data_IF_047593582337
#
_entry.id   IF_047593582337
#
_cell.length_a   1.000
_cell.length_b   1.000
_cell.length_c   1.000
_cell.angle_alpha   90.00
_cell.angle_beta   90.00
_cell.angle_gamma   90.00
#
_symmetry.space_group_name_H-M   'P 1'
#
loop_
_entity.id
_entity.type
_entity.pdbx_description
1 polymer ?
#
# COMPACT_ATOMS: atom_id res chain seq x y z
N UNK A 1 -24.03 16.57 -5.23
CA UNK A 1 -23.34 15.51 -3.98
C UNK A 1 -25.20 14.50 -4.39
N UNK A 2 -24.59 13.48 -4.67
CA UNK A 2 -25.61 12.88 -4.95
C UNK A 2 -26.51 12.42 -3.57
N UNK A 3 -27.66 12.23 -3.70
CA UNK A 3 -29.25 12.33 -3.17
C UNK A 3 -28.86 11.06 -1.70
N UNK A 4 -29.25 11.13 -0.76
CA UNK A 4 -29.03 10.20 0.25
C UNK A 4 -30.19 8.93 0.03
N UNK A 5 -29.72 7.76 0.01
CA UNK A 5 -30.45 6.85 -0.64
C UNK A 5 -31.98 6.65 0.69
N UNK A 6 -33.17 6.52 0.70
CA UNK A 6 -33.87 6.70 1.64
C UNK A 6 -33.67 5.61 2.18
N UNK A 7 -33.22 4.27 2.34
CA UNK A 7 -32.77 3.35 3.56
C UNK A 7 -31.51 3.74 4.02
N UNK A 8 -30.81 5.02 3.95
CA UNK A 8 -29.51 5.44 4.95
C UNK A 8 -30.24 6.79 5.71
N UNK A 9 -31.45 7.10 5.71
CA UNK A 9 -32.05 8.23 6.24
C UNK A 9 -32.15 7.44 7.98
N UNK A 10 -32.20 6.48 8.08
CA UNK A 10 -32.27 5.97 10.05
C UNK A 10 -30.72 6.14 10.12
N UNK A 11 -30.02 6.09 9.27
CA UNK A 11 -28.73 6.13 9.71
C UNK A 11 -28.34 7.58 10.44
N UNK A 12 -28.67 8.52 9.21
CA UNK A 12 -28.23 9.95 9.35
C UNK A 12 -28.98 10.17 10.93
N UNK A 13 -30.43 9.96 11.06
CA UNK A 13 -30.99 10.34 12.76
C UNK A 13 -30.08 9.84 13.52
N UNK A 14 -29.62 8.55 13.31
CA UNK A 14 -28.76 7.99 14.64
C UNK A 14 -27.55 8.10 14.54
N UNK A 15 -26.92 8.90 13.67
CA UNK A 15 -25.53 9.47 13.56
C UNK A 15 -25.53 11.05 14.10
N UNK A 16 -26.89 11.74 14.06
CA UNK A 16 -27.06 13.25 14.33
C UNK A 16 -27.69 13.28 16.06
N UNK A 17 -28.07 11.87 16.46
CA UNK A 17 -28.17 11.35 17.71
C UNK A 17 -27.79 11.67 18.74
N UNK A 18 -26.69 10.46 18.10
CA UNK A 18 -25.30 10.75 18.90
C UNK A 18 -24.36 11.54 18.73
N UNK A 19 -24.32 12.38 18.04
CA UNK A 19 -23.67 14.08 18.04
C UNK A 19 -24.15 14.41 19.43
N UNK A 20 -24.98 14.08 20.21
CA UNK A 20 -25.51 14.90 21.20
C UNK A 20 -25.91 16.14 21.72
N UNK A 21 -24.74 17.02 22.29
CA UNK A 21 -25.04 18.56 21.98
C UNK A 21 -24.33 19.44 21.10
N UNK A 22 -23.61 18.37 20.20
CA UNK A 22 -23.12 19.05 19.34
C UNK A 22 -23.66 20.08 17.86
N UNK A 23 -23.77 20.90 17.43
CA UNK A 23 -25.20 21.59 16.79
C UNK A 23 -23.92 21.98 15.86
N UNK A 24 -24.86 22.53 14.36
CA UNK A 24 -24.24 23.06 13.73
C UNK A 24 -24.10 25.01 13.82
N UNK A 25 -23.20 25.60 13.95
CA UNK A 25 -22.88 26.90 14.40
C UNK A 25 -24.29 28.08 13.89
N UNK A 26 -24.74 27.97 12.52
CA UNK A 26 -26.01 28.79 12.35
C UNK A 26 -25.06 29.84 11.55
N UNK A 27 -26.19 30.80 11.74
CA UNK A 27 -25.79 32.45 11.11
C UNK A 27 -24.70 32.88 12.76
N UNK A 28 -23.90 33.32 12.15
CA UNK A 28 -23.15 34.43 13.85
C UNK A 28 -24.08 34.73 14.24
N UNK A 29 -24.08 34.88 15.76
CA UNK A 29 -25.30 35.72 16.68
C UNK A 29 -24.65 36.82 17.46
N UNK A 30 -23.38 37.16 16.74
CA UNK A 30 -22.90 38.97 16.68
C UNK A 30 -21.83 38.79 16.02
N UNK A 31 -21.45 40.35 15.93
CA UNK A 31 -20.95 40.84 15.33
C UNK A 31 -19.00 40.28 15.25
N UNK A 32 -18.64 39.93 16.60
CA UNK A 32 -17.64 39.63 16.53
C UNK A 32 -17.28 38.03 16.22
N UNK A 33 -18.40 37.22 16.33
CA UNK A 33 -18.10 35.61 16.20
C UNK A 33 -16.93 35.34 15.38
N UNK A 34 -17.48 36.15 13.74
CA UNK A 34 -16.91 35.98 12.81
C UNK A 34 -15.30 35.68 13.23
N UNK A 35 -14.82 37.02 13.52
CA UNK A 35 -13.25 37.36 14.07
C UNK A 35 -12.90 36.54 15.12
N UNK A 36 -13.96 36.20 15.98
CA UNK A 36 -13.31 35.22 17.10
C UNK A 36 -13.16 33.55 16.42
N UNK A 37 -14.05 33.16 15.50
CA UNK A 37 -13.78 31.63 14.89
C UNK A 37 -12.47 32.20 13.97
N UNK A 38 -11.96 33.29 12.90
CA UNK A 38 -10.58 33.32 12.86
C UNK A 38 -9.62 33.03 13.12
N UNK A 39 -9.85 33.66 15.24
CA UNK A 39 -8.61 33.84 15.96
C UNK A 39 -8.41 32.31 16.67
N UNK A 40 -9.35 31.31 16.44
CA UNK A 40 -9.63 30.38 17.41
C UNK A 40 -8.17 29.74 17.66
N UNK A 41 -8.01 28.89 19.00
CA UNK A 41 -6.56 28.37 18.78
C UNK A 41 -7.04 27.10 19.11
N UNK A 42 -6.06 25.92 18.57
CA UNK A 42 -6.29 24.94 18.58
C UNK A 42 -5.98 24.11 20.21
N UNK A 43 -7.36 23.37 20.09
CA UNK A 43 -7.83 22.54 22.00
C UNK A 43 -6.42 21.26 21.79
N UNK A 44 -5.94 21.35 23.05
CA UNK A 44 -5.44 19.55 23.18
C UNK A 44 -6.15 18.12 23.16
N UNK A 45 -7.51 18.48 23.78
CA UNK A 45 -8.56 17.49 24.27
C UNK A 45 -9.13 16.77 22.75
N UNK A 46 -8.56 18.09 21.61
CA UNK A 46 -9.14 18.00 20.22
C UNK A 46 -8.38 16.32 19.61
N UNK A 47 -6.91 16.40 20.24
CA UNK A 47 -6.19 15.49 19.36
C UNK A 47 -6.70 13.60 19.20
N UNK A 48 -7.36 13.65 19.75
CA UNK A 48 -8.25 12.03 20.21
C UNK A 48 -9.23 11.97 18.96
N UNK A 49 -9.37 13.15 18.07
CA UNK A 49 -10.15 13.02 17.26
C UNK A 49 -9.98 12.01 15.87
N UNK A 50 -10.60 11.13 15.45
CA UNK A 50 -11.09 9.94 14.24
C UNK A 50 -10.18 11.14 12.71
N UNK A 51 -9.73 9.65 12.20
CA UNK A 51 -9.01 10.80 10.60
C UNK A 51 -9.91 11.32 10.07
N UNK A 52 -9.50 12.33 9.81
CA UNK A 52 -9.97 13.43 9.12
C UNK A 52 -11.16 13.23 7.39
N UNK A 53 -11.15 12.37 7.43
CA UNK A 53 -12.07 11.91 5.63
C UNK A 53 -13.83 11.61 6.45
N UNK A 54 -13.26 10.58 7.78
CA UNK A 54 -14.57 10.11 8.62
C UNK A 54 -15.32 11.18 9.41
N UNK A 55 -14.58 12.14 9.36
CA UNK A 55 -15.28 13.65 10.36
C UNK A 55 -15.70 14.07 8.71
N UNK A 56 -15.71 14.31 8.34
CA UNK A 56 -15.87 15.10 7.17
C UNK A 56 -16.77 14.73 6.44
N UNK A 57 -16.75 13.30 6.35
CA UNK A 57 -18.49 12.64 6.16
C UNK A 57 -19.11 12.21 6.53
N UNK A 58 -19.04 12.51 7.88
CA UNK A 58 -20.09 12.51 8.57
C UNK A 58 -20.58 14.12 8.68
N UNK A 59 -19.76 14.82 8.91
CA UNK A 59 -20.71 16.29 9.61
C UNK A 59 -20.88 16.70 8.32
N UNK A 60 -19.94 16.82 6.73
CA UNK A 60 -20.33 17.60 6.32
C UNK A 60 -21.21 17.04 5.06
N UNK A 61 -20.77 15.73 4.88
CA UNK A 61 -22.11 15.16 3.85
C UNK A 61 -22.96 14.13 4.08
N UNK A 62 -22.80 13.54 5.24
CA UNK A 62 -24.41 12.78 5.93
C UNK A 62 -25.32 14.28 6.67
N UNK A 63 -24.68 14.77 7.63
CA UNK A 63 -25.65 15.68 8.64
C UNK A 63 -25.91 16.99 7.55
N UNK A 64 -25.02 17.27 6.65
CA UNK A 64 -25.31 18.47 5.87
C UNK A 64 -24.55 20.02 7.02
N UNK A 65 -23.70 19.82 7.88
CA UNK A 65 -22.82 20.89 8.46
C UNK A 65 -22.06 21.99 7.39
N UNK A 66 -22.22 23.22 7.36
CA UNK A 66 -21.82 23.86 6.74
C UNK A 66 -19.94 23.69 6.79
N UNK A 67 -19.60 23.70 5.79
CA UNK A 67 -18.06 23.61 5.51
C UNK A 67 -17.89 25.05 5.12
N UNK A 68 -16.69 26.05 5.61
CA UNK A 68 -15.91 27.45 5.16
C UNK A 68 -15.42 26.92 3.86
N UNK A 69 -14.64 25.50 3.73
CA UNK A 69 -13.99 25.93 2.74
C UNK A 69 -12.53 26.29 2.84
N UNK A 70 -11.70 26.01 2.07
CA UNK A 70 -10.17 25.87 2.08
C UNK A 70 -9.47 27.61 2.12
N UNK A 71 -8.47 27.69 3.22
CA UNK A 71 -7.71 28.47 3.41
C UNK A 71 -6.01 28.50 3.69
N UNK A 72 -5.75 29.34 3.88
CA UNK A 72 -4.03 29.19 4.32
C UNK A 72 -3.59 28.06 5.14
N UNK A 73 -3.44 27.20 4.66
CA UNK A 73 -2.25 26.09 5.31
C UNK A 73 -3.76 24.84 5.41
N UNK A 74 -5.23 25.34 5.37
CA UNK A 74 -6.39 24.66 6.02
C UNK A 74 -7.53 24.05 5.00
N UNK A 75 -7.59 22.87 4.77
CA UNK A 75 -8.20 22.01 3.71
C UNK A 75 -9.61 22.73 3.73
N UNK A 76 -10.39 22.72 4.97
CA UNK A 76 -12.06 22.99 5.63
C UNK A 76 -11.97 23.07 6.73
N UNK A 77 -13.23 23.95 7.20
CA UNK A 77 -13.51 24.39 8.20
C UNK A 77 -15.11 24.43 8.76
N UNK A 78 -15.46 23.62 9.52
CA UNK A 78 -16.93 22.91 10.00
C UNK A 78 -17.05 23.73 11.14
N UNK A 79 -17.76 24.97 11.36
CA UNK A 79 -17.99 25.78 12.57
C UNK A 79 -19.60 25.21 13.29
N UNK A 80 -19.06 25.02 14.64
CA UNK A 80 -20.20 24.01 15.31
C UNK A 80 -20.10 25.09 16.80
N UNK A 81 -21.53 24.55 17.35
CA UNK A 81 -21.64 25.16 18.82
C UNK A 81 -22.18 23.91 19.75
N UNK A 82 -21.26 24.17 20.63
CA UNK A 82 -21.00 22.94 21.87
C UNK A 82 -21.92 23.94 23.30
N UNK A 83 -22.22 23.52 23.92
CA UNK A 83 -22.96 24.09 25.23
C UNK A 83 -23.01 25.69 24.84
N UNK A 84 -23.60 25.49 24.00
CA UNK A 84 -24.16 27.25 23.35
C UNK A 84 -22.61 28.27 23.03
N UNK A 85 -21.60 27.27 23.01
CA UNK A 85 -20.43 28.22 22.64
C UNK A 85 -19.76 27.87 21.29
N UNK A 86 -19.51 28.80 20.83
CA UNK A 86 -19.02 28.70 19.21
C UNK A 86 -17.58 27.48 19.08
N UNK A 87 -17.29 27.04 18.16
CA UNK A 87 -15.68 25.50 18.06
C UNK A 87 -15.64 26.02 16.90
N UNK A 88 -14.98 25.39 16.26
CA UNK A 88 -14.16 25.10 14.75
C UNK A 88 -13.67 23.82 14.91
N UNK A 89 -14.16 22.67 14.06
CA UNK A 89 -13.39 21.52 13.32
C UNK A 89 -12.64 21.84 11.81
N UNK A 90 -11.41 21.73 12.09
CA UNK A 90 -10.31 22.23 11.23
C UNK A 90 -9.47 21.18 10.97
N UNK A 91 -9.52 20.58 9.25
CA UNK A 91 -8.29 19.79 8.67
C UNK A 91 -7.31 21.49 8.50
N UNK A 92 -5.89 21.01 9.26
CA UNK A 92 -4.45 22.11 8.59
C UNK A 92 -3.96 21.45 8.31
N UNK A 93 -3.21 21.94 7.91
CA UNK A 93 -1.34 21.21 7.34
C UNK A 93 -0.76 20.01 8.48
N UNK A 94 -1.08 20.50 9.84
CA UNK A 94 -0.80 19.55 11.00
C UNK A 94 -1.94 18.71 11.77
N UNK A 95 -2.44 18.20 10.82
CA UNK A 95 -3.66 17.22 10.90
C UNK A 95 -4.55 18.25 11.55
N UNK A 96 -5.83 17.45 11.79
CA UNK A 96 -7.47 17.78 12.34
C UNK A 96 -7.13 17.92 13.84
N UNK A 97 -7.93 19.19 14.41
CA UNK A 97 -8.12 19.61 15.36
C UNK A 97 -9.71 20.32 15.58
N UNK A 98 -10.07 20.36 17.19
CA UNK A 98 -10.90 21.19 17.66
C UNK A 98 -10.36 22.64 17.73
N UNK A 99 -11.18 23.50 17.56
CA UNK A 99 -10.52 24.99 17.87
C UNK A 99 -11.72 25.55 18.33
N UNK A 100 -11.06 26.64 19.56
CA UNK A 100 -11.91 27.14 20.54
C UNK A 100 -11.26 28.55 20.32
N UNK A 101 -12.54 29.75 20.37
CA UNK A 101 -12.20 31.23 20.26
C UNK A 101 -11.33 31.67 21.58
N UNK A 102 -10.62 31.97 21.38
CA UNK A 102 -9.77 32.68 22.63
C UNK A 102 -10.07 34.07 23.34
N UNK A 103 -9.98 34.86 23.77
CA UNK A 103 -10.53 35.86 24.34
C UNK A 103 -9.23 36.65 25.25
N UNK A 104 -9.15 38.09 25.33
CA UNK A 104 -8.13 38.75 26.02
C UNK A 104 -9.06 39.13 27.30
N UNK A 105 -8.34 38.02 28.64
CA UNK A 105 -8.93 38.47 29.76
C UNK A 105 -9.68 37.50 30.20
N UNK A 106 -9.74 36.28 29.90
CA UNK A 106 -11.02 35.25 30.15
C UNK A 106 -11.99 35.13 31.04
N UNK A 107 -11.48 35.98 32.41
CA UNK A 107 -12.58 36.12 33.33
C UNK A 107 -14.01 36.44 33.24
N UNK A 108 -14.38 37.10 32.05
CA UNK A 108 -16.04 37.66 31.37
C UNK A 108 -16.24 37.35 30.44
N UNK A 109 -15.51 36.74 29.37
CA UNK A 109 -15.45 36.51 28.02
C UNK A 109 -16.23 38.17 27.31
N UNK A 110 -15.47 39.31 27.55
CA UNK A 110 -16.13 40.40 27.28
C UNK A 110 -15.08 41.04 26.12
N UNK A 111 -13.59 40.57 25.85
CA UNK A 111 -12.37 41.04 25.05
C UNK A 111 -12.23 40.46 23.87
N UNK A 112 -12.07 41.45 23.01
CA UNK A 112 -11.46 41.53 21.57
C UNK A 112 -10.95 39.62 21.43
N UNK A 113 -10.99 38.91 20.36
CA UNK A 113 -10.20 37.73 20.01
C UNK A 113 -8.78 37.85 20.01
N UNK A 114 -8.00 36.84 20.51
CA UNK A 114 -6.72 37.01 20.22
C UNK A 114 -6.49 35.44 19.49
N UNK A 115 -5.38 35.64 18.37
CA UNK A 115 -4.68 34.75 17.61
C UNK A 115 -3.94 34.20 18.68
N UNK A 116 -3.68 33.31 18.94
CA UNK A 116 -2.55 32.11 19.37
C UNK A 116 -2.55 32.26 20.68
N UNK A 117 -3.69 32.79 21.37
CA UNK A 117 -4.35 32.11 22.43
C UNK A 117 -4.01 30.53 23.26
N UNK A 118 -4.32 30.49 24.63
CA UNK A 118 -4.18 29.16 25.23
C UNK A 118 -5.48 28.80 25.72
N UNK A 119 -6.28 27.88 25.01
CA UNK A 119 -7.56 27.74 24.99
C UNK A 119 -7.86 27.32 26.42
N UNK A 120 -9.13 27.26 27.18
CA UNK A 120 -9.32 27.91 28.63
C UNK A 120 -9.48 25.89 29.37
N UNK A 121 -9.86 26.28 30.33
CA UNK A 121 -9.84 24.31 31.11
C UNK A 121 -11.14 24.05 30.33
N UNK A 122 -12.07 24.73 30.73
CA UNK A 122 -13.76 24.50 30.16
C UNK A 122 -13.57 23.95 28.54
N UNK A 123 -13.14 24.88 27.27
CA UNK A 123 -12.68 24.57 26.41
C UNK A 123 -12.14 23.20 25.67
N UNK A 124 -10.98 22.89 26.90
CA UNK A 124 -10.22 21.64 26.57
C UNK A 124 -10.86 20.40 27.19
N UNK A 125 -11.89 20.68 28.28
CA UNK A 125 -13.08 19.80 28.71
C UNK A 125 -13.52 19.41 27.54
N UNK A 126 -14.70 20.08 27.32
CA UNK A 126 -15.62 20.77 25.43
C UNK A 126 -15.19 19.30 24.92
N UNK A 127 -13.54 20.28 24.34
CA UNK A 127 -13.18 18.97 23.21
C UNK A 127 -12.84 17.61 23.69
N UNK A 128 -12.43 17.42 24.53
CA UNK A 128 -13.02 15.98 25.41
C UNK A 128 -14.18 14.83 25.17
N UNK A 129 -14.72 15.53 25.27
CA UNK A 129 -16.07 15.65 25.21
C UNK A 129 -16.49 15.47 23.83
N UNK A 130 -16.52 16.40 22.99
CA UNK A 130 -17.06 16.90 21.79
C UNK A 130 -16.16 15.28 20.88
N UNK A 131 -14.98 15.03 21.16
CA UNK A 131 -14.29 13.96 20.86
C UNK A 131 -14.84 12.64 21.01
N UNK A 132 -15.27 12.12 22.04
CA UNK A 132 -16.19 11.26 22.40
C UNK A 132 -17.62 10.89 21.40
N UNK A 133 -18.21 12.19 21.66
CA UNK A 133 -19.26 12.39 20.87
C UNK A 133 -19.80 11.61 19.17
N UNK A 134 -18.17 12.33 18.87
CA UNK A 134 -17.97 12.22 17.26
C UNK A 134 -17.24 10.82 16.79
N UNK A 135 -16.87 10.26 17.76
CA UNK A 135 -16.29 9.00 17.62
C UNK A 135 -17.63 7.81 17.80
N UNK A 136 -18.75 8.13 18.89
CA UNK A 136 -19.95 7.67 18.84
C UNK A 136 -20.82 7.54 17.65
N UNK A 137 -20.83 8.92 16.94
CA UNK A 137 -21.71 9.30 15.71
C UNK A 137 -20.67 8.64 14.27
N UNK A 138 -19.74 8.63 14.46
CA UNK A 138 -18.99 7.56 13.29
C UNK A 138 -19.54 6.12 13.63
N UNK A 139 -19.21 5.54 14.60
CA UNK A 139 -19.64 4.27 14.45
C UNK A 139 -21.12 3.74 13.90
N UNK A 140 -22.04 5.11 14.39
CA UNK A 140 -23.41 4.90 13.99
C UNK A 140 -23.83 5.37 12.51
N UNK A 141 -22.67 5.74 11.78
CA UNK A 141 -22.31 5.95 10.53
C UNK A 141 -22.03 5.32 9.60
N UNK A 142 -21.09 3.58 10.30
CA UNK A 142 -20.57 3.07 9.62
C UNK A 142 -21.10 2.31 8.43
N UNK A 143 -22.43 2.34 8.14
CA UNK A 143 -23.20 1.89 7.22
C UNK A 143 -23.43 2.76 6.14
N UNK A 144 -22.89 4.56 6.15
CA UNK A 144 -23.15 5.28 5.54
C UNK A 144 -21.70 5.33 4.68
N UNK A 145 -20.94 5.22 5.63
CA UNK A 145 -18.93 5.04 4.73
C UNK A 145 -19.14 3.51 4.09
N UNK A 146 -18.86 2.73 4.29
CA UNK A 146 -19.66 1.19 3.47
C UNK A 146 -19.98 1.80 2.13
N UNK A 147 -21.44 2.01 2.67
CA UNK A 147 -22.16 2.48 0.93
C UNK A 147 -21.32 3.84 -0.17
N UNK A 148 -20.82 4.61 0.68
CA UNK A 148 -19.89 6.36 0.32
C UNK A 148 -18.72 4.85 -0.63
N UNK A 149 -18.30 4.38 0.32
CA UNK A 149 -16.56 3.54 -0.37
C UNK A 149 -16.94 2.95 -1.81
N UNK A 150 -18.29 1.68 -1.42
CA UNK A 150 -18.86 1.15 -2.40
C UNK A 150 -19.26 1.66 -3.57
N UNK A 151 -19.94 3.02 -3.55
CA UNK A 151 -20.40 4.21 -4.75
C UNK A 151 -18.82 4.74 -5.65
N UNK A 152 -17.77 5.29 -4.72
CA UNK A 152 -16.46 5.32 -4.71
C UNK A 152 -15.85 4.59 -5.95
N UNK A 153 -15.87 3.09 -5.48
CA UNK A 153 -15.12 2.08 -6.48
C UNK A 153 -15.60 2.16 -7.64
N UNK A 154 -17.05 2.36 -8.26
CA UNK A 154 -17.29 1.92 -9.38
C UNK A 154 -16.98 2.72 -10.72
N UNK A 155 -16.41 4.34 -9.90
CA UNK A 155 -15.73 4.86 -10.48
C UNK A 155 -14.41 4.82 -10.19
N UNK A 156 -13.44 6.18 -11.11
CA UNK A 156 -12.32 6.65 -11.61
C UNK A 156 -11.54 7.20 -10.59
N UNK A 157 -12.35 7.99 -10.18
CA UNK A 157 -12.09 9.20 -8.87
C UNK A 157 -11.12 8.32 -7.68
N UNK A 158 -9.83 7.57 -8.07
CA UNK A 158 -9.58 6.90 -7.12
C UNK A 158 -8.30 7.15 -7.52
N UNK A 159 -7.64 7.07 -6.22
CA UNK A 159 -5.74 6.53 -6.71
C UNK A 159 -5.34 5.14 -6.37
N UNK A 160 -4.62 4.65 -6.82
CA UNK A 160 -4.34 3.76 -6.69
C UNK A 160 -2.71 3.64 -5.93
N UNK A 161 -2.61 3.23 -4.58
CA UNK A 161 -1.34 3.34 -3.96
C UNK A 161 -0.22 2.37 -4.53
N UNK A 162 0.93 3.01 -4.68
CA UNK A 162 2.04 1.99 -5.37
C UNK A 162 3.34 2.21 -4.58
N UNK A 163 3.52 1.01 -4.26
CA UNK A 163 4.53 0.05 -3.67
C UNK A 163 5.53 -0.28 -4.16
N UNK A 164 5.74 -0.05 -5.40
CA UNK A 164 6.77 -1.07 -6.51
C UNK A 164 7.81 -0.85 -6.00
N UNK A 165 8.52 0.59 -5.40
CA UNK A 165 9.70 0.74 -5.40
C UNK A 165 10.38 0.00 -4.39
N UNK A 166 9.69 -0.05 -3.12
CA UNK A 166 10.18 -0.86 -1.90
C UNK A 166 9.71 -2.23 -2.05
N UNK A 167 9.08 -2.75 -2.41
CA UNK A 167 8.68 -4.18 -3.70
C UNK A 167 10.02 -4.59 -4.36
N UNK A 168 10.18 -3.50 -4.95
CA UNK A 168 11.27 -4.01 -5.83
C UNK A 168 12.73 -4.35 -5.17
N UNK A 169 12.85 -2.80 -4.00
CA UNK A 169 13.99 -2.83 -3.40
C UNK A 169 14.40 -3.93 -2.53
N UNK A 170 13.23 -4.21 -2.44
CA UNK A 170 13.21 -5.74 -1.06
C UNK A 170 14.06 -7.09 -2.16
N UNK A 171 13.55 -7.11 -3.55
CA UNK A 171 14.05 -8.10 -4.60
C UNK A 171 15.50 -7.83 -4.86
N UNK A 172 15.82 -6.41 -4.89
CA UNK A 172 17.46 -6.83 -5.54
C UNK A 172 17.79 -6.79 -4.11
N UNK A 173 17.46 -6.51 -2.73
CA UNK A 173 18.55 -6.28 -1.80
C UNK A 173 18.57 -7.94 -1.28
N UNK A 174 17.91 -8.89 -1.59
CA UNK A 174 17.48 -10.21 -1.69
C UNK A 174 18.35 -10.78 -2.18
N UNK A 175 18.03 -10.60 -4.18
CA UNK A 175 18.96 -10.66 -4.97
C UNK A 175 20.45 -10.94 -5.31
N UNK A 176 20.77 -9.43 -4.22
CA UNK A 176 22.19 -9.50 -4.68
C UNK A 176 22.85 -10.16 -3.08
N UNK A 177 22.02 -10.13 -1.79
CA UNK A 177 22.70 -11.09 -0.68
C UNK A 177 22.66 -12.45 -1.46
N UNK A 178 22.13 -13.12 -2.74
CA UNK A 178 22.30 -14.34 -2.81
C UNK A 178 23.52 -14.61 -4.16
N UNK A 179 23.80 -13.18 -4.78
CA UNK A 179 24.93 -13.09 -5.46
C UNK A 179 26.14 -13.28 -4.96
N UNK A 180 26.04 -12.67 -3.50
CA UNK A 180 27.54 -12.40 -2.63
C UNK A 180 27.88 -13.95 -1.74
N UNK A 181 26.61 -14.93 -1.71
CA UNK A 181 26.13 -15.76 -1.38
C UNK A 181 27.34 -16.58 -2.22
N UNK A 182 26.54 -16.78 -3.52
CA UNK A 182 27.32 -17.90 -4.81
C UNK A 182 28.32 -17.54 -5.06
N UNK A 183 29.04 -16.14 -4.70
CA UNK A 183 30.53 -15.56 -5.21
C UNK A 183 31.15 -15.76 -3.92
N UNK A 184 30.78 -15.78 -2.97
CA UNK A 184 31.78 -16.77 -1.67
C UNK A 184 31.34 -17.96 -1.56
N UNK A 185 30.56 -19.03 -1.77
CA UNK A 185 30.66 -20.41 -2.32
C UNK A 185 31.92 -21.00 -3.42
N UNK A 186 31.27 -20.44 -4.23
CA UNK A 186 32.64 -20.38 -5.14
C UNK A 186 33.99 -20.32 -5.16
N UNK A 187 34.40 -18.81 -4.23
CA UNK A 187 35.93 -18.87 -3.71
C UNK A 187 36.06 -20.42 -2.54
N UNK A 188 35.02 -20.77 -1.93
CA UNK A 188 35.36 -21.27 -0.57
C UNK A 188 35.04 -22.89 -0.72
N UNK A 189 34.69 -23.43 -2.01
CA UNK A 189 34.17 -24.37 -2.31
C UNK A 189 34.96 -26.07 -2.26
N UNK A 190 37.17 -25.33 -2.12
CA UNK A 190 37.70 -26.42 -1.88
C UNK A 190 38.47 -25.97 -0.54
N UNK A 191 37.54 -25.20 0.50
CA UNK A 191 38.29 -25.11 2.14
C UNK A 191 37.69 -26.43 2.81
N UNK A 192 38.56 -26.98 3.47
CA UNK A 192 38.14 -28.29 4.34
C UNK A 192 39.06 -27.84 6.13
N UNK A 193 38.10 -27.72 7.08
CA UNK A 193 38.44 -27.27 7.98
C UNK A 193 38.75 -28.68 9.02
N UNK A 194 39.82 -29.55 9.64
CA UNK A 194 40.19 -29.89 10.24
C UNK A 194 40.45 -29.97 11.62
N UNK A 195 39.63 -30.37 12.35
CA UNK A 195 39.74 -30.29 14.29
C UNK A 195 39.94 -31.45 14.68
N UNK A 196 40.77 -31.46 15.27
CA UNK A 196 41.93 -33.02 16.22
C UNK A 196 40.84 -32.88 16.96
N UNK A 197 40.30 -34.17 17.99
CA UNK A 197 40.36 -34.56 18.93
C UNK A 197 41.60 -34.95 20.30
N UNK A 198 41.95 -34.59 21.21
CA UNK A 198 42.38 -35.48 22.28
C UNK A 198 42.26 -37.12 22.38
N UNK A 199 40.87 -37.42 22.11
CA UNK A 199 40.67 -39.02 21.63
C UNK A 199 41.43 -39.13 20.28
N UNK A 200 41.73 -39.15 19.49
CA UNK A 200 42.55 -39.10 18.19
C UNK A 200 41.42 -39.15 17.13
N UNK A 201 40.27 -38.50 17.20
CA UNK A 201 38.87 -38.40 16.81
C UNK A 201 39.17 -37.07 15.76
N UNK A 202 38.59 -37.07 14.12
CA UNK A 202 38.84 -35.92 13.82
C UNK A 202 37.87 -35.56 12.86
N UNK A 203 37.41 -34.08 13.35
CA UNK A 203 36.38 -33.88 12.30
C UNK A 203 36.38 -32.98 11.00
N UNK A 204 36.32 -33.21 10.14
CA UNK A 204 35.95 -32.35 8.97
C UNK A 204 35.45 -31.59 8.58
N UNK A 205 35.21 -30.68 8.27
CA UNK A 205 33.89 -29.49 8.33
C UNK A 205 34.17 -28.68 6.54
N UNK A 206 33.28 -28.46 5.92
CA UNK A 206 33.62 -27.70 4.80
C UNK A 206 32.57 -26.70 4.96
N UNK A 207 32.68 -25.75 4.87
CA UNK A 207 31.72 -24.61 5.33
C UNK A 207 31.60 -23.82 4.28
N UNK A 208 31.43 -23.99 2.52
CA UNK A 208 31.13 -24.12 1.92
C UNK A 208 29.72 -25.10 1.57
N UNK A 209 29.47 -25.80 2.13
CA UNK A 209 27.83 -26.35 2.12
C UNK A 209 26.67 -25.65 3.15
N UNK A 210 27.40 -24.87 4.60
CA UNK A 210 26.91 -23.99 4.77
C UNK A 210 26.45 -22.85 3.59
N UNK A 211 27.29 -21.97 2.99
CA UNK A 211 27.20 -21.25 2.66
C UNK A 211 26.36 -21.59 1.22
N UNK A 212 26.53 -22.43 0.56
CA UNK A 212 25.32 -22.94 -0.46
C UNK A 212 23.82 -23.18 0.01
N UNK A 213 23.68 -23.99 1.06
CA UNK A 213 22.27 -23.82 1.90
C UNK A 213 21.59 -21.77 2.04
N UNK A 214 22.52 -21.35 2.44
CA UNK A 214 22.14 -20.31 2.49
C UNK A 214 21.83 -19.16 1.95
N UNK A 215 22.56 -19.38 0.54
CA UNK A 215 22.37 -18.88 -0.86
C UNK A 215 21.20 -19.60 -1.60
N UNK A 216 20.91 -20.97 -1.42
CA UNK A 216 19.71 -21.33 -1.82
C UNK A 216 18.32 -20.90 -1.13
N UNK A 217 18.10 -20.74 0.18
CA UNK A 217 17.20 -20.22 0.80
C UNK A 217 16.88 -18.72 0.29
N UNK A 218 18.03 -17.73 0.50
CA UNK A 218 18.25 -16.52 0.06
C UNK A 218 17.65 -16.29 -1.23
N UNK A 219 18.09 -17.48 -2.45
CA UNK A 219 18.04 -17.45 -3.75
C UNK A 219 16.25 -17.50 -3.75
N UNK A 220 15.60 -18.53 -3.30
CA UNK A 220 14.04 -18.65 -3.29
C UNK A 220 13.45 -17.54 -2.68
N UNK A 221 13.81 -16.87 -1.69
CA UNK A 221 13.02 -15.69 -1.03
C UNK A 221 13.28 -14.36 -1.88
N UNK A 222 14.23 -14.50 -2.78
CA UNK A 222 14.78 -13.54 -3.93
C UNK A 222 13.48 -13.41 -5.00
N UNK A 223 13.54 -14.81 -5.66
CA UNK A 223 12.33 -15.34 -6.61
C UNK A 223 10.50 -14.84 -5.71
N UNK A 224 10.27 -15.30 -4.58
CA UNK A 224 9.22 -15.16 -4.03
C UNK A 224 8.96 -13.49 -4.20
N UNK A 225 10.07 -13.05 -3.46
CA UNK A 225 10.19 -11.40 -3.44
C UNK A 225 9.79 -10.54 -4.88
N UNK A 226 10.28 -11.18 -6.04
CA UNK A 226 9.98 -10.91 -7.56
C UNK A 226 8.45 -10.66 -7.86
N UNK A 227 8.08 -12.49 -7.46
CA UNK A 227 6.72 -12.69 -7.87
C UNK A 227 5.64 -11.54 -7.12
N UNK A 228 6.32 -11.08 -5.82
CA UNK A 228 5.27 -10.04 -5.02
C UNK A 228 5.50 -8.67 -5.55
N UNK A 229 6.66 -8.53 -6.20
CA UNK A 229 6.50 -7.11 -7.17
C UNK A 229 5.98 -7.73 -8.10
N UNK A 230 5.76 -8.39 -8.93
CA UNK A 230 4.97 -8.08 -10.57
C UNK A 230 3.58 -7.98 -9.75
N UNK A 231 3.06 -9.11 -8.90
CA UNK A 231 1.21 -8.65 -8.61
C UNK A 231 1.17 -7.58 -8.55
N UNK A 232 2.11 -6.77 -7.78
CA UNK A 232 1.96 -4.91 -7.69
C UNK A 232 1.66 -4.50 -8.88
N UNK A 233 3.08 -4.37 -9.43
CA UNK A 233 3.91 -3.46 -10.92
C UNK A 233 2.53 -3.93 -11.93
N UNK A 234 2.18 -5.28 -12.39
CA UNK A 234 1.04 -5.30 -13.43
C UNK A 234 -0.45 -4.47 -13.43
N UNK A 235 -0.74 -4.23 -11.52
CA UNK A 235 -1.57 -3.60 -11.63
C UNK A 235 -0.99 -2.25 -12.32
N UNK A 236 -0.07 -1.45 -11.59
CA UNK A 236 -0.18 -0.06 -12.51
C UNK A 236 0.51 -0.05 -14.00
N UNK A 237 0.95 -0.99 -14.70
CA UNK A 237 1.68 -1.05 -16.18
C UNK A 237 -0.01 -1.05 -16.41
N UNK A 238 -1.19 -1.72 -16.18
CA UNK A 238 -2.92 -1.92 -17.00
C UNK A 238 -3.29 -1.11 -16.75
N UNK A 239 -3.26 0.34 -15.62
CA UNK A 239 -4.03 1.32 -15.59
C UNK A 239 -3.09 2.22 -16.71
N UNK A 240 -1.78 2.48 -16.27
CA UNK A 240 -1.10 3.42 -17.47
C UNK A 240 -1.43 2.99 -18.80
N UNK A 241 -1.49 1.63 -19.20
CA UNK A 241 -1.67 1.46 -20.70
C UNK A 241 -3.49 1.23 -20.58
N UNK A 242 -4.15 1.86 -19.84
CA UNK A 242 -5.27 2.25 -19.76
C UNK A 242 -6.34 0.83 -19.90
N UNK A 243 -5.82 -0.16 -19.84
CA UNK A 243 -6.20 -1.30 -19.44
C UNK A 243 -7.36 -1.11 -18.16
N UNK A 244 -7.28 -1.24 -17.28
CA UNK A 244 -7.80 -0.66 -16.02
C UNK A 244 -8.21 0.59 -15.57
N UNK A 245 -9.50 0.91 -15.52
CA UNK A 245 -10.01 2.60 -15.85
C UNK A 245 -11.16 2.79 -14.38
N UNK A 246 -11.14 1.74 -13.53
CA UNK A 246 -12.49 1.71 -12.14
C UNK A 246 -11.98 1.03 -11.37
N UNK A 247 -12.71 1.68 -10.36
CA UNK A 247 -11.98 0.53 -8.96
C UNK A 247 -12.29 -0.54 -8.93
N UNK A 248 -13.67 -1.13 -9.54
CA UNK A 248 -14.08 -2.09 -9.82
C UNK A 248 -13.00 -3.56 -10.58
N UNK A 249 -12.44 -2.71 -11.97
CA UNK A 249 -11.68 -3.43 -12.26
C UNK A 249 -10.33 -3.53 -11.70
N UNK A 250 -9.71 -2.47 -11.15
CA UNK A 250 -8.44 -3.11 -10.09
C UNK A 250 -8.83 -3.50 -9.03
N UNK A 251 -9.62 -3.89 -8.31
CA UNK A 251 -10.24 -4.91 -7.39
C UNK A 251 -10.50 -6.33 -7.88
N UNK A 252 -10.77 -6.43 -9.35
CA UNK A 252 -11.09 -7.70 -10.22
C UNK A 252 -9.85 -8.25 -10.46
N UNK A 253 -8.98 -7.13 -10.83
CA UNK A 253 -7.37 -7.52 -11.43
C UNK A 253 -6.58 -8.00 -10.00
N UNK A 254 -6.82 -7.37 -9.27
CA UNK A 254 -6.08 -7.82 -7.80
C UNK A 254 -6.36 -9.11 -7.35
N UNK A 255 -7.65 -9.35 -7.20
CA UNK A 255 -8.31 -10.85 -7.47
C UNK A 255 -7.22 -11.97 -8.48
N UNK A 256 -7.66 -11.80 -9.17
CA UNK A 256 -7.20 -12.60 -10.73
C UNK A 256 -6.00 -13.00 -10.12
N UNK A 257 -5.52 -14.21 -10.85
CA UNK A 257 -4.21 -14.86 -10.72
C UNK A 257 -3.20 -14.49 -11.51
N UNK A 258 -1.96 -14.13 -11.12
CA UNK A 258 -0.80 -14.05 -11.64
C UNK A 258 -0.46 -13.86 -12.97
N UNK A 259 -1.33 -14.41 -13.76
CA UNK A 259 -1.54 -15.08 -15.21
C UNK A 259 -2.49 -13.88 -15.99
N UNK A 260 -3.80 -13.70 -15.44
CA UNK A 260 -4.57 -12.72 -15.91
C UNK A 260 -3.60 -11.10 -15.66
N UNK A 261 -2.79 -11.01 -14.94
CA UNK A 261 -2.25 -9.27 -14.03
C UNK A 261 -1.22 -9.51 -15.41
N UNK A 262 -0.25 -10.35 -15.68
CA UNK A 262 0.39 -9.94 -16.71
C UNK A 262 0.02 -10.16 -17.99
N UNK A 263 -0.77 -10.58 -17.77
CA UNK A 263 -1.66 -10.28 -19.60
C UNK A 263 -2.26 -8.88 -19.37
N UNK A 264 -2.59 -8.45 -18.74
CA UNK A 264 -3.35 -7.16 -18.42
C UNK A 264 -1.81 -5.80 -18.52
N UNK A 265 -0.73 -6.37 -18.15
CA UNK A 265 0.33 -5.64 -18.18
C UNK A 265 0.77 -5.94 -19.39
N UNK A 266 0.98 -6.61 -20.10
CA UNK A 266 2.23 -6.93 -20.76
C UNK A 266 1.32 -7.55 -21.90
N UNK A 267 1.35 -7.08 -23.39
CA UNK A 267 0.60 -7.74 -24.31
C UNK A 267 1.34 -8.95 -25.05
N UNK A 268 1.17 -9.77 -24.58
CA UNK A 268 1.72 -10.97 -25.12
C UNK A 268 1.82 -11.27 -26.29
N UNK A 269 1.80 -10.46 -27.49
CA UNK A 269 1.58 -10.57 -29.10
C UNK A 269 2.95 -10.57 -29.34
N UNK A 270 3.97 -10.01 -28.45
CA UNK A 270 5.25 -10.27 -28.96
C UNK A 270 5.52 -11.34 -28.29
N UNK A 271 6.66 -11.80 -29.82
CA UNK A 271 6.85 -13.52 -29.12
C UNK A 271 8.27 -13.73 -28.10
N UNK A 272 8.93 -13.04 -28.04
CA UNK A 272 10.00 -13.05 -27.05
C UNK A 272 9.05 -12.98 -25.85
N UNK A 273 8.52 -12.05 -25.54
CA UNK A 273 7.80 -11.50 -24.15
C UNK A 273 7.23 -12.93 -23.92
N UNK A 274 6.24 -13.41 -24.92
CA UNK A 274 5.09 -14.68 -24.95
C UNK A 274 6.30 -15.82 -24.09
N UNK A 275 7.27 -16.28 -24.52
CA UNK A 275 8.37 -16.89 -23.96
C UNK A 275 8.76 -16.38 -23.16
N UNK A 276 9.34 -15.40 -22.63
CA UNK A 276 9.35 -15.28 -20.91
C UNK A 276 8.34 -15.37 -20.14
N UNK A 277 6.81 -14.81 -21.23
CA UNK A 277 5.62 -15.67 -19.64
C UNK A 277 5.74 -17.28 -19.47
N UNK A 278 5.71 -17.86 -20.93
CA UNK A 278 6.07 -19.41 -20.22
C UNK A 278 6.56 -19.56 -19.69
N UNK A 279 8.17 -19.24 -19.23
CA UNK A 279 9.17 -19.52 -18.51
C UNK A 279 8.82 -18.84 -17.27
N UNK A 280 8.44 -17.45 -16.82
CA UNK A 280 7.99 -17.08 -15.18
C UNK A 280 7.33 -18.22 -14.93
N UNK A 281 6.54 -18.32 -15.76
CA UNK A 281 4.55 -19.38 -15.28
C UNK A 281 5.56 -20.48 -14.70
N UNK A 282 5.83 -21.66 -15.34
CA UNK A 282 6.73 -23.16 -15.39
C UNK A 282 7.55 -22.49 -13.33
N UNK A 283 8.37 -21.42 -14.22
CA UNK A 283 9.27 -21.28 -12.52
C UNK A 283 8.50 -20.81 -11.37
N UNK A 284 7.47 -19.87 -11.69
CA UNK A 284 6.63 -20.30 -10.38
C UNK A 284 5.91 -21.69 -9.53
N UNK A 285 5.19 -22.60 -11.25
CA UNK A 285 4.88 -23.54 -10.92
C UNK A 285 5.74 -24.14 -9.59
N UNK A 286 7.45 -24.32 -10.32
CA UNK A 286 8.05 -25.58 -9.44
C UNK A 286 8.19 -24.84 -8.37
N UNK A 287 8.23 -23.80 -8.16
CA UNK A 287 8.49 -22.94 -6.44
C UNK A 287 7.64 -23.11 -5.61
N UNK A 288 6.19 -22.92 -6.03
CA UNK A 288 5.30 -23.27 -5.52
C UNK A 288 5.33 -24.61 -5.39
N UNK A 289 5.03 -25.37 -6.07
CA UNK A 289 5.14 -26.94 -5.95
C UNK A 289 6.64 -27.62 -4.91
N UNK A 290 7.88 -26.90 -4.95
CA UNK A 290 8.75 -27.29 -4.03
C UNK A 290 8.80 -26.97 -2.71
N UNK A 291 8.09 -26.18 -2.26
CA UNK A 291 7.90 -25.51 -0.89
C UNK A 291 6.37 -25.36 -0.36
N UNK A 292 5.22 -25.90 -1.27
CA UNK A 292 4.46 -26.81 -1.11
C UNK A 292 4.00 -28.05 -0.52
N UNK A 293 4.96 -29.39 -1.11
CA UNK A 293 5.87 -30.47 -0.51
C UNK A 293 6.72 -30.47 0.39
N UNK A 294 6.23 -29.45 1.47
CA UNK A 294 7.63 -29.43 2.22
C UNK A 294 9.26 -29.53 2.31
N UNK A 295 9.07 -29.29 1.19
CA UNK A 295 10.38 -29.28 0.44
C UNK A 295 11.44 -30.86 0.72
N UNK A 296 10.78 -31.68 0.37
CA UNK A 296 10.92 -33.30 0.24
C UNK A 296 12.48 -32.84 -0.77
N UNK A 297 13.76 -32.94 -0.58
CA UNK A 297 15.04 -32.98 -0.77
C UNK A 297 14.88 -31.80 -2.34
N UNK A 298 15.90 -31.32 -2.63
CA UNK A 298 15.94 -30.62 -3.56
C UNK A 298 15.43 -32.12 -5.11
N UNK A 299 15.33 -33.33 -4.55
CA UNK A 299 15.10 -33.71 -6.21
C UNK A 299 13.31 -34.26 -5.76
N UNK A 300 12.47 -34.24 -5.15
CA UNK A 300 11.43 -34.93 -4.26
C UNK A 300 11.87 -36.44 -3.85
N UNK A 301 12.77 -36.09 -2.94
CA UNK A 301 13.21 -37.22 -2.16
C UNK A 301 12.15 -37.35 -1.03
N UNK A 302 11.33 -37.49 -0.84
CA UNK A 302 9.95 -38.25 0.33
C UNK A 302 10.86 -39.20 0.99
N UNK A 303 11.77 -40.48 1.09
CA UNK A 303 12.27 -41.41 1.90
C UNK A 303 13.20 -42.14 0.79
N UNK A 304 14.24 -43.02 1.96
CA UNK A 304 14.77 -44.07 1.67
C UNK A 304 14.30 -45.30 1.41
N UNK A 305 14.92 -46.35 0.85
CA UNK A 305 14.27 -47.62 1.48
C UNK A 305 16.23 -48.69 1.04
N UNK A 306 16.10 -49.61 2.08
CA UNK A 306 17.15 -49.92 2.63
C UNK A 306 17.63 -51.08 1.57
N UNK A 307 18.55 -51.63 1.40
CA UNK A 307 19.65 -52.46 0.03
C UNK A 307 20.71 -52.92 0.53
N UNK A 308 21.00 -53.90 -0.26
CA UNK A 308 22.43 -54.55 -0.50
C UNK A 308 23.45 -52.87 -0.38
N UNK A 309 22.57 -51.80 -1.74
CA UNK A 309 23.72 -50.56 -1.88
C UNK A 309 23.62 -50.03 -0.58
N UNK A 310 22.93 -49.74 0.80
CA UNK A 310 23.07 -49.27 1.76
C UNK A 310 21.05 -48.57 1.45
N UNK A 311 21.50 -47.18 2.06
CA UNK A 311 20.01 -46.56 1.80
C UNK A 311 19.50 -45.83 0.69
N UNK A 312 18.87 -46.37 -0.69
CA UNK A 312 18.92 -45.91 -1.53
C UNK A 312 17.89 -44.63 -1.56
N UNK A 313 18.20 -43.44 -2.04
CA UNK A 313 16.64 -42.53 -2.31
C UNK A 313 16.03 -42.69 -3.69
N UNK A 314 14.50 -42.35 -3.24
CA UNK A 314 13.33 -42.73 -4.00
C UNK A 314 12.96 -41.10 -4.00
N UNK A 315 12.65 -40.64 -5.16
CA UNK A 315 12.32 -39.72 -5.75
C UNK A 315 10.63 -40.14 -6.01
N UNK A 316 10.15 -38.78 -5.95
CA UNK A 316 8.38 -39.04 -6.09
C UNK A 316 8.40 -38.30 -7.08
N UNK A 317 7.31 -38.78 -8.64
CA UNK A 317 7.40 -38.13 -9.89
C UNK A 317 5.92 -37.48 -10.06
N UNK A 318 6.03 -36.41 -10.55
CA UNK A 318 4.25 -36.04 -11.03
C UNK A 318 3.63 -36.83 -12.08
N UNK A 319 4.16 -38.07 -12.59
CA UNK A 319 3.08 -38.88 -13.18
C UNK A 319 3.08 -40.25 -12.81
N UNK A 320 1.18 -39.66 -12.38
CA UNK A 320 0.75 -40.91 -11.88
C UNK A 320 0.98 -42.51 -12.19
N UNK A 321 1.10 -42.61 -13.50
CA UNK A 321 1.77 -44.21 -13.63
C UNK A 321 3.55 -44.26 -13.58
N UNK A 322 4.14 -43.37 -13.02
CA UNK A 322 5.43 -44.25 -12.59
C UNK A 322 5.68 -42.88 -11.52
N UNK A 323 4.97 -43.35 -10.27
CA UNK A 323 5.21 -42.42 -9.26
C UNK A 323 6.44 -42.42 -8.40
N UNK A 324 7.27 -43.68 -8.84
CA UNK A 324 8.79 -43.83 -8.04
C UNK A 324 10.00 -43.68 -9.19
N UNK A 325 11.06 -42.97 -8.86
CA UNK A 325 12.15 -43.11 -9.77
C UNK A 325 13.42 -43.01 -8.79
N UNK A 326 14.86 -43.69 -9.19
CA UNK A 326 16.04 -44.02 -8.40
C UNK A 326 16.91 -42.44 -9.19
N UNK A 327 16.29 -42.34 -10.44
CA UNK A 327 16.96 -41.21 -11.24
C UNK A 327 16.52 -39.61 -11.39
N UNK A 328 16.91 -38.82 -11.25
CA UNK A 328 16.86 -37.38 -12.06
C UNK A 328 17.46 -36.57 -11.80
N UNK A 329 16.64 -35.31 -12.63
CA UNK A 329 17.20 -33.68 -12.64
C UNK A 329 17.08 -33.21 -11.35
N UNK A 330 18.08 -32.48 -10.70
CA UNK A 330 17.38 -31.04 -9.79
C UNK A 330 16.32 -30.28 -10.25
N UNK A 331 14.86 -30.87 -9.46
CA UNK A 331 13.96 -29.84 -9.73
C UNK A 331 13.77 -28.60 -9.70
N UNK A 332 14.75 -27.45 -9.32
CA UNK A 332 14.75 -25.89 -9.30
C UNK A 332 16.44 -25.69 -9.03
N UNK A 333 16.73 -25.10 -10.19
CA UNK A 333 18.14 -24.53 -9.86
C UNK A 333 18.14 -23.00 -9.98
N UNK A 334 17.92 -22.12 -8.04
CA UNK A 334 17.62 -20.92 -7.92
C UNK A 334 18.74 -20.05 -8.90
N UNK A 335 20.22 -20.27 -9.16
CA UNK A 335 21.00 -19.26 -10.16
C UNK A 335 20.24 -19.03 -11.53
N UNK A 336 19.84 -20.48 -12.29
CA UNK A 336 19.24 -20.39 -13.78
C UNK A 336 17.48 -19.61 -13.86
N UNK A 337 16.88 -20.13 -12.92
CA UNK A 337 15.73 -19.03 -12.24
C UNK A 337 15.82 -17.54 -11.73
N UNK A 338 17.21 -17.33 -11.04
CA UNK A 338 17.12 -15.59 -11.39
C UNK A 338 18.26 -15.34 -12.13
N UNK A 339 18.48 -15.58 -13.20
CA UNK A 339 19.38 -15.31 -14.42
C UNK A 339 17.91 -14.70 -15.63
N UNK A 340 17.02 -15.97 -15.45
CA UNK A 340 15.96 -16.05 -16.45
C UNK A 340 15.08 -14.42 -15.63
N UNK A 341 14.84 -14.42 -14.69
CA UNK A 341 14.32 -12.77 -13.76
C UNK A 341 14.79 -11.91 -13.82
N UNK A 342 16.26 -11.63 -14.24
CA UNK A 342 17.34 -10.68 -14.50
C UNK A 342 17.29 -10.54 -16.07
N UNK A 343 17.34 -11.43 -16.93
CA UNK A 343 16.82 -11.13 -18.75
C UNK A 343 15.35 -11.17 -18.58
N UNK A 344 14.13 -11.55 -18.27
CA UNK A 344 13.04 -10.60 -18.04
C UNK A 344 12.92 -9.09 -17.88
N UNK A 345 13.51 -8.56 -16.51
CA UNK A 345 13.58 -7.67 -16.09
C UNK A 345 14.86 -6.72 -17.34
N UNK A 346 15.43 -7.17 -17.58
CA UNK A 346 16.17 -6.32 -18.58
C UNK A 346 15.41 -6.24 -20.16
N UNK A 347 14.72 -7.18 -20.34
CA UNK A 347 13.78 -7.04 -21.61
C UNK A 347 13.02 -6.28 -21.46
N UNK A 348 11.86 -6.33 -20.16
CA UNK A 348 11.08 -5.11 -20.29
C UNK A 348 11.27 -3.77 -20.24
N UNK A 349 12.51 -3.21 -19.86
CA UNK A 349 13.26 -1.71 -20.07
C UNK A 349 13.77 -1.68 -21.46
N UNK A 350 13.74 -2.76 -21.96
CA UNK A 350 14.32 -2.97 -24.05
C UNK A 350 12.29 -2.59 -24.69
N UNK A 351 11.38 -2.69 -23.78
CA UNK A 351 10.35 -2.52 -24.80
C UNK A 351 9.33 -1.15 -24.70
N UNK A 352 8.15 -1.02 -25.25
CA UNK A 352 7.49 -0.14 -24.39
C UNK A 352 6.96 0.23 -22.99
N UNK A 353 7.12 -0.77 -22.55
CA UNK A 353 6.88 -1.27 -20.60
C UNK A 353 7.63 -0.63 -20.00
N UNK A 354 8.93 0.20 -21.10
CA UNK A 354 9.99 0.50 -19.91
C UNK A 354 9.77 2.36 -19.50
N UNK A 355 8.71 2.57 -19.94
CA UNK A 355 8.14 4.05 -19.63
C UNK A 355 6.96 3.90 -18.64
N UNK A 356 6.46 2.77 -18.74
CA UNK A 356 4.90 2.51 -17.46
C UNK A 356 5.73 2.26 -16.69
N UNK A 357 7.06 1.14 -16.22
CA UNK A 357 7.72 1.45 -15.53
C UNK A 357 8.59 2.53 -14.33
N UNK A 358 9.37 3.51 -15.58
CA UNK A 358 9.23 4.75 -15.16
C UNK A 358 8.65 5.34 -13.97
N UNK A 359 6.88 4.84 -14.27
CA UNK A 359 5.75 5.88 -13.42
C UNK A 359 5.98 4.88 -11.93
N UNK A 360 5.89 3.31 -12.21
CA UNK A 360 5.95 2.57 -11.28
C UNK A 360 6.82 2.46 -10.07
N UNK A 361 8.29 2.70 -10.61
CA UNK A 361 9.05 3.17 -9.90
C UNK A 361 9.18 4.49 -9.05
N UNK A 362 8.96 5.36 -9.73
CA UNK A 362 8.54 6.71 -8.85
C UNK A 362 7.98 6.60 -7.13
N UNK A 363 6.98 5.64 -7.41
CA UNK A 363 6.25 5.70 -6.09
C UNK A 363 4.85 6.35 -6.30
N UNK A 364 4.61 7.39 -7.40
CA UNK A 364 3.52 7.97 -7.75
C UNK A 364 2.13 7.13 -7.41
N UNK A 365 0.98 7.97 -6.98
CA UNK A 365 0.19 6.76 -7.09
C UNK A 365 -0.48 6.68 -8.70
N UNK A 366 -1.19 5.55 -9.21
CA UNK A 366 -1.79 5.50 -10.28
C UNK A 366 -3.35 6.21 -9.94
N UNK A 367 -3.71 7.05 -10.96
CA UNK A 367 -4.56 8.00 -10.97
C UNK A 367 -5.41 7.33 -11.83
N UNK A 368 -6.75 6.55 -11.33
CA UNK A 368 -7.82 5.85 -12.36
C UNK A 368 -8.56 6.91 -13.78
N UNK A 369 -8.88 7.85 -13.10
CA UNK A 369 -8.87 9.01 -13.71
C UNK A 369 -7.94 9.62 -14.71
N UNK A 370 -6.61 9.55 -15.17
CA UNK A 370 -6.37 10.03 -15.91
C UNK A 370 -5.74 8.73 -17.11
N UNK A 371 -6.31 7.53 -16.53
CA UNK A 371 -6.56 6.71 -17.63
C UNK A 371 -7.95 6.53 -18.20
N UNK A 372 -9.10 7.46 -18.05
CA UNK A 372 -9.87 7.64 -18.58
C UNK A 372 -10.03 8.82 -19.52
N UNK A 373 -9.06 9.76 -19.29
CA UNK A 373 -9.09 11.35 -19.48
C UNK A 373 -8.24 11.13 -21.00
N UNK A 374 -7.02 10.04 -20.94
CA UNK A 374 -6.37 10.35 -22.23
C UNK A 374 -4.69 10.73 -21.23
N UNK A 375 -4.82 11.32 -20.30
CA UNK A 375 -4.05 11.76 -19.90
C UNK A 375 -2.34 10.82 -19.56
N UNK A 376 -2.29 9.45 -19.07
CA UNK A 376 -1.62 8.45 -19.23
C UNK A 376 -1.17 8.39 -20.62
N UNK A 377 -1.98 8.15 -21.50
CA UNK A 377 -2.00 7.71 -23.04
C UNK A 377 -0.91 9.37 -23.42
N UNK A 378 -1.16 10.58 -23.02
CA UNK A 378 0.03 11.39 -23.46
C UNK A 378 1.30 11.33 -22.29
N UNK A 379 1.07 10.80 -21.33
CA UNK A 379 2.70 10.89 -20.27
C UNK A 379 3.45 9.64 -20.95
N UNK A 380 2.73 8.45 -21.70
CA UNK A 380 3.32 7.09 -22.39
C UNK A 380 3.87 7.30 -23.58
N UNK A 381 4.35 8.11 -24.05
CA UNK A 381 4.06 8.64 -25.74
C UNK A 381 6.08 8.63 -25.58
N UNK A 382 6.24 8.92 -24.85
CA UNK A 382 8.01 9.04 -24.72
C UNK A 382 8.56 8.47 -23.25
N UNK A 383 9.81 8.48 -23.10
CA UNK A 383 9.97 8.60 -22.09
C UNK A 383 10.52 10.15 -21.10
N UNK A 384 10.73 10.69 -22.40
CA UNK A 384 10.87 12.44 -21.51
C UNK A 384 9.51 12.45 -21.14
N UNK A 385 8.56 12.60 -21.96
CA UNK A 385 7.01 13.28 -21.53
C UNK A 385 6.64 12.34 -20.24
N UNK A 386 7.39 11.34 -19.65
CA UNK A 386 6.67 10.41 -18.72
C UNK A 386 7.56 11.36 -17.57
N UNK A 387 9.17 11.81 -17.48
CA UNK A 387 9.53 12.08 -16.87
C UNK A 387 8.90 13.27 -16.21
N UNK A 388 8.62 14.24 -17.30
CA UNK A 388 8.10 15.72 -17.32
C UNK A 388 6.62 15.46 -16.11
N UNK A 389 5.65 14.14 -16.60
CA UNK A 389 4.88 14.22 -16.08
C UNK A 389 4.85 13.80 -14.34
N UNK A 390 5.69 12.85 -14.21
CA UNK A 390 6.23 12.50 -12.54
C UNK A 390 6.59 13.42 -11.72
N UNK A 391 7.52 14.72 -12.11
CA UNK A 391 8.31 15.96 -11.97
C UNK A 391 6.90 16.93 -11.96
N UNK A 392 6.10 17.30 -12.94
CA UNK A 392 4.89 17.58 -12.48
C UNK A 392 3.77 17.08 -11.40
N UNK A 393 3.71 16.10 -10.91
CA UNK A 393 3.07 15.28 -9.73
C UNK A 393 3.14 15.35 -9.16
N UNK A 394 5.00 15.05 -9.25
CA UNK A 394 5.54 15.06 -7.53
C UNK A 394 5.68 16.54 -6.79
N UNK A 395 5.68 17.70 -7.45
CA UNK A 395 5.01 18.71 -7.00
C UNK A 395 3.33 19.48 -6.93
N UNK A 396 2.89 18.45 -7.55
CA UNK A 396 1.59 18.47 -7.13
C UNK A 396 1.14 17.57 -5.77
N UNK A 397 1.81 17.00 -5.86
CA UNK A 397 1.70 15.73 -3.89
C UNK A 397 2.38 16.90 -3.10
N UNK A 398 3.25 17.47 -3.54
CA UNK A 398 3.87 18.62 -2.48
C UNK A 398 3.06 19.85 -2.09
N UNK A 399 2.46 20.65 -3.30
CA UNK A 399 1.68 21.27 -2.98
C UNK A 399 0.82 20.75 -2.11
N UNK A 400 -0.22 19.90 -2.35
CA UNK A 400 -1.17 19.14 -1.30
C UNK A 400 -0.77 18.97 -0.47
N UNK A 401 0.43 18.31 0.34
CA UNK A 401 0.70 17.97 1.65
C UNK A 401 1.15 19.38 1.93
N UNK A 402 1.76 20.19 1.56
CA UNK A 402 1.86 21.48 2.16
C UNK A 402 0.63 22.42 2.44
N UNK A 403 -0.89 22.03 2.18
CA UNK A 403 -1.50 22.54 1.47
C UNK A 403 -1.81 24.17 0.90
N UNK A 404 -0.77 24.28 -0.02
CA UNK A 404 -0.94 25.36 -0.94
C UNK A 404 -1.98 25.27 -2.20
N UNK A 405 -2.56 25.50 -2.05
CA UNK A 405 -4.06 25.64 -2.66
C UNK A 405 -3.79 26.24 -3.99
#
# INVERSE_FOLDING_TARGET
MSALPPNLEHVRNAALAALGGIKPAGSPQGNDESHALMMASRTNGGRDLPPYYLVYFLLVDLLGFANLGQWEKVAWIVPIRYSGRLYSIEHRKMGLGIFAPTYKNDLQKIGQAIASGTPSDEAEQHAREMCVLIKKAITKAEPYFEWRAKQAAVGSKLNVTNNSSWLFERYEYIRDEYKRLDEEFERRKDERNITKYPNGGIMSVWPAYAIRRHAEWTGQAAIDAFFSWTEHAFIHIAILNGAVKTGEDVAALAEADWKAKFKAALPINDAEIKKRYETLLDLRAQIRNYMAHGAFGKRGQAFKFHSGAGAVPVLLTLRQQRRYTLTGKPDFAEKAALNEIDAFIRHVYTTGAAIALEHVQSGLASILTYATDGTYGRAMNTMEDMKEFIEYMNHQVDRSANMDW
#
